data_IF_235322359262
#
_entry.id   IF_235322359262
#
_cell.length_a   1.000
_cell.length_b   1.000
_cell.length_c   1.000
_cell.angle_alpha   90.00
_cell.angle_beta   90.00
_cell.angle_gamma   90.00
#
_symmetry.space_group_name_H-M   'P 1'
#
loop_
_entity.id
_entity.type
_entity.pdbx_description
1 polymer ?
#
# COMPACT_ATOMS: atom_id res chain seq x y z
N UNK A 1 -2.59 0.24 26.74
CA UNK A 1 -2.73 1.23 27.42
C UNK A 1 -2.02 1.84 27.88
N UNK A 2 -1.77 2.85 27.13
CA UNK A 2 -0.45 4.19 27.06
C UNK A 2 0.13 4.80 28.78
N UNK A 3 0.86 4.44 29.13
CA UNK A 3 1.19 4.54 30.51
C UNK A 3 1.95 6.13 30.34
N UNK A 4 1.14 7.02 30.12
CA UNK A 4 2.08 8.52 30.80
C UNK A 4 2.22 8.58 31.71
N UNK A 5 3.56 9.02 32.62
CA UNK A 5 3.82 9.10 33.85
C UNK A 5 3.28 10.54 34.26
N UNK A 6 2.26 11.08 35.66
CA UNK A 6 2.28 12.06 36.10
C UNK A 6 1.27 12.62 34.82
N UNK A 7 0.36 11.62 34.36
CA UNK A 7 -0.74 12.60 33.07
C UNK A 7 -2.07 12.96 34.20
N UNK A 8 -2.37 14.44 34.27
CA UNK A 8 -3.17 15.14 34.57
C UNK A 8 -4.11 15.46 33.82
N UNK A 9 -4.86 14.90 32.81
CA UNK A 9 -6.12 14.78 31.72
C UNK A 9 -5.82 16.09 30.81
N UNK A 10 -7.16 16.10 30.01
CA UNK A 10 -6.87 16.59 28.88
C UNK A 10 -7.87 17.90 29.05
N UNK A 11 -7.24 19.33 28.79
CA UNK A 11 -7.88 20.21 29.28
C UNK A 11 -8.25 21.30 28.18
N UNK A 12 -9.10 22.59 27.94
CA UNK A 12 -9.46 23.66 27.30
C UNK A 12 -8.36 24.56 27.78
N UNK A 13 -8.42 25.18 27.10
CA UNK A 13 -7.13 26.83 27.58
C UNK A 13 -7.54 27.56 28.96
N UNK A 14 -8.89 27.52 28.79
CA UNK A 14 -10.04 28.35 30.05
C UNK A 14 -9.99 27.18 31.06
N UNK A 15 -9.77 26.54 31.15
CA UNK A 15 -9.94 25.30 32.26
C UNK A 15 -8.34 24.55 32.94
N UNK A 16 -7.13 25.21 32.20
CA UNK A 16 -6.38 24.92 32.71
C UNK A 16 -6.11 24.94 34.02
N UNK A 17 -5.88 24.23 35.03
CA UNK A 17 -5.51 24.37 36.82
C UNK A 17 -4.73 25.75 36.45
N UNK A 18 -4.46 26.28 37.50
CA UNK A 18 -4.13 27.67 37.85
C UNK A 18 -2.87 27.72 38.67
N UNK A 19 -2.70 25.99 38.95
CA UNK A 19 -1.67 26.09 39.83
C UNK A 19 -0.84 24.80 39.56
N UNK A 20 0.76 25.06 38.78
CA UNK A 20 0.60 23.55 38.05
C UNK A 20 1.88 22.15 39.44
N UNK A 21 1.18 21.35 39.19
CA UNK A 21 2.28 20.41 39.87
C UNK A 21 4.08 19.65 39.18
N UNK A 22 4.03 19.50 40.33
CA UNK A 22 5.70 19.07 40.07
C UNK A 22 5.74 17.72 39.18
N UNK A 23 6.11 17.51 37.88
CA UNK A 23 6.03 16.45 37.15
C UNK A 23 5.28 16.19 36.22
N UNK A 24 4.23 17.53 36.17
CA UNK A 24 2.17 16.85 35.60
C UNK A 24 2.87 16.83 33.64
N UNK A 25 2.08 15.94 33.29
CA UNK A 25 1.60 16.33 31.88
C UNK A 25 0.33 16.21 31.68
N UNK A 26 0.25 17.01 30.11
CA UNK A 26 -1.42 17.10 30.17
C UNK A 26 -1.35 17.46 28.57
N UNK A 27 -2.31 16.99 27.41
CA UNK A 27 -2.90 18.06 26.51
C UNK A 27 -3.83 18.91 26.85
N UNK A 28 -3.66 19.76 25.86
CA UNK A 28 -4.59 20.79 26.11
C UNK A 28 -4.49 20.99 24.80
N UNK A 29 -6.16 21.97 24.42
CA UNK A 29 -6.87 22.56 23.57
C UNK A 29 -6.50 24.08 23.32
N UNK A 30 -5.77 24.67 22.42
CA UNK A 30 -6.03 26.00 22.26
C UNK A 30 -6.98 26.77 22.57
N UNK A 31 -8.13 26.01 22.15
CA UNK A 31 -9.52 26.71 21.91
C UNK A 31 -10.11 26.83 23.86
N UNK A 32 -11.10 27.14 23.75
CA UNK A 32 -12.31 27.29 24.86
C UNK A 32 -12.79 26.35 24.59
N UNK A 33 -13.62 25.66 25.93
CA UNK A 33 -14.40 24.51 25.99
C UNK A 33 -15.39 24.81 24.95
N UNK A 34 -15.81 25.63 25.07
CA UNK A 34 -16.93 25.85 23.87
C UNK A 34 -16.54 26.17 22.21
N UNK A 35 -15.39 25.51 22.35
CA UNK A 35 -14.60 25.86 20.69
C UNK A 35 -14.84 24.70 20.29
N UNK A 36 -14.49 24.48 18.86
CA UNK A 36 -14.27 23.66 18.08
C UNK A 36 -13.33 22.24 18.39
N UNK A 37 -12.60 23.04 19.11
CA UNK A 37 -11.02 22.12 19.32
C UNK A 37 -10.14 21.81 18.40
N UNK A 38 -10.05 22.97 17.54
CA UNK A 38 -9.05 22.52 16.92
C UNK A 38 -7.69 22.68 16.84
N UNK A 39 -6.67 23.02 17.50
CA UNK A 39 -5.96 23.48 18.28
C UNK A 39 -5.33 22.69 19.15
N UNK A 40 -4.38 21.26 19.29
CA UNK A 40 -3.94 20.57 20.31
C UNK A 40 -2.17 20.89 20.54
N UNK A 41 -2.42 20.80 21.85
CA UNK A 41 -0.87 20.95 22.28
C UNK A 41 -0.99 19.42 23.24
N UNK A 42 0.65 18.91 23.82
CA UNK A 42 0.92 18.31 25.02
C UNK A 42 2.15 19.20 25.70
N UNK A 43 1.79 19.63 27.13
CA UNK A 43 2.73 19.54 27.71
C UNK A 43 3.16 18.66 28.54
N UNK A 44 4.51 18.74 29.19
CA UNK A 44 5.33 18.18 30.23
C UNK A 44 6.02 19.30 31.65
N UNK A 45 5.76 19.30 32.75
CA UNK A 45 6.78 20.06 33.44
C UNK A 45 7.45 19.04 33.81
N UNK A 46 8.90 19.89 33.77
CA UNK A 46 10.07 19.04 34.17
C UNK A 46 11.33 20.01 35.29
N UNK A 47 10.85 19.36 36.75
CA UNK A 47 11.50 20.45 37.68
C UNK A 47 10.88 21.87 38.03
N UNK A 48 12.05 22.73 38.44
CA UNK A 48 10.92 23.98 38.87
C UNK A 48 10.95 24.79 37.17
N UNK A 49 11.21 24.28 36.75
CA UNK A 49 11.10 24.82 34.59
C UNK A 49 9.23 24.65 34.20
N UNK A 50 8.59 25.33 33.53
CA UNK A 50 7.36 25.49 33.51
C UNK A 50 7.63 25.21 31.74
N UNK A 51 7.27 24.00 31.26
CA UNK A 51 7.52 23.84 29.97
C UNK A 51 5.84 24.38 28.79
N UNK A 52 6.01 25.32 28.57
CA UNK A 52 4.82 25.51 27.69
C UNK A 52 4.79 26.11 26.51
N UNK A 53 4.01 25.39 25.78
CA UNK A 53 4.08 25.14 24.17
C UNK A 53 2.80 26.21 23.76
N UNK A 54 3.14 28.00 23.05
CA UNK A 54 2.04 28.19 22.29
C UNK A 54 3.26 29.65 21.72
N UNK A 55 2.56 29.93 20.28
CA UNK A 55 3.38 30.09 19.55
C UNK A 55 3.63 31.04 19.36
N UNK A 56 3.34 32.35 20.38
CA UNK A 56 3.87 33.70 19.76
C UNK A 56 4.25 34.72 20.78
N UNK A 57 4.68 34.71 22.47
CA UNK A 57 5.09 35.38 23.29
C UNK A 57 6.15 34.53 24.12
N UNK A 58 6.82 33.77 23.60
CA UNK A 58 7.79 33.03 25.21
C UNK A 58 9.58 33.41 24.29
N UNK A 59 10.18 34.28 24.62
CA UNK A 59 11.21 35.21 23.61
C UNK A 59 12.53 34.75 24.13
N UNK A 60 12.58 33.93 26.12
CA UNK A 60 13.88 33.86 26.22
C UNK A 60 14.47 32.46 27.14
N UNK A 61 13.66 31.60 27.18
CA UNK A 61 14.34 30.69 27.70
C UNK A 61 13.64 29.16 27.30
N UNK A 62 14.28 28.63 26.50
CA UNK A 62 13.42 26.73 26.31
C UNK A 62 14.66 26.26 25.06
N UNK A 63 15.45 25.27 26.26
CA UNK A 63 15.87 23.89 25.10
C UNK A 63 15.51 22.54 25.01
N UNK A 64 14.61 23.02 23.61
CA UNK A 64 13.65 21.79 23.24
C UNK A 64 12.59 21.69 22.70
N UNK A 65 11.73 22.17 22.19
CA UNK A 65 10.08 21.99 22.08
C UNK A 65 10.28 21.03 20.61
N UNK A 66 9.06 19.47 21.14
CA UNK A 66 9.05 18.39 20.29
C UNK A 66 7.96 19.10 19.50
N UNK A 67 7.83 19.58 18.61
CA UNK A 67 6.45 20.00 17.85
C UNK A 67 5.73 18.48 17.15
N UNK A 68 4.84 17.98 16.71
CA UNK A 68 4.27 17.25 16.00
C UNK A 68 3.30 17.22 15.20
N UNK A 69 3.38 16.97 13.93
CA UNK A 69 2.55 17.28 13.01
C UNK A 69 1.87 16.15 12.18
N UNK A 70 0.79 16.35 11.67
CA UNK A 70 0.03 15.01 11.49
C UNK A 70 -0.83 15.29 9.92
N UNK A 71 -0.68 14.79 9.38
CA UNK A 71 -0.96 15.15 7.83
C UNK A 71 -1.78 13.97 7.38
N UNK A 72 -2.98 14.03 6.89
CA UNK A 72 -3.20 13.32 6.63
C UNK A 72 -3.94 13.54 5.26
N UNK A 73 -3.87 12.09 4.47
CA UNK A 73 -4.04 12.39 2.59
C UNK A 73 -5.09 11.38 2.41
N UNK A 74 -6.11 11.42 1.73
CA UNK A 74 -6.89 10.64 1.11
C UNK A 74 -7.03 11.20 -0.31
N UNK A 75 -6.96 9.95 -1.47
CA UNK A 75 -7.73 10.07 -2.48
C UNK A 75 -7.82 8.58 -3.24
N UNK A 76 -7.70 8.80 -4.43
CA UNK A 76 -8.01 7.29 -5.42
C UNK A 76 -6.41 7.38 -6.38
N UNK A 77 -5.55 8.18 -5.94
CA UNK A 77 -4.58 8.08 -7.34
C UNK A 77 -3.15 7.27 -6.41
N UNK A 78 -2.24 7.35 -6.47
CA UNK A 78 -0.57 6.78 -6.57
C UNK A 78 -0.45 7.80 -5.60
N UNK A 79 -0.71 9.07 -6.41
CA UNK A 79 0.20 10.22 -6.01
C UNK A 79 -0.58 11.37 -5.10
N UNK A 80 -0.60 11.61 -3.98
CA UNK A 80 -1.48 12.44 -3.07
C UNK A 80 -0.37 13.56 -2.56
N UNK A 81 -1.03 15.14 -2.99
CA UNK A 81 -0.30 16.06 -2.50
C UNK A 81 -1.47 17.18 -1.68
N UNK A 82 -0.74 17.86 -0.46
CA UNK A 82 -1.63 18.85 0.29
C UNK A 82 -0.03 20.27 0.00
N UNK A 83 -1.09 21.26 0.71
CA UNK A 83 -0.39 22.56 0.42
C UNK A 83 -0.79 23.28 1.69
N UNK A 84 0.15 23.97 2.54
CA UNK A 84 0.10 24.44 3.73
C UNK A 84 0.08 25.94 3.45
N UNK A 85 -1.03 26.84 4.31
CA UNK A 85 -0.76 28.37 4.86
C UNK A 85 -0.97 28.39 6.14
N UNK A 86 -0.32 29.13 6.92
CA UNK A 86 1.73 29.50 6.59
C UNK A 86 1.94 28.35 6.47
N UNK A 87 3.19 28.26 5.71
CA UNK A 87 4.24 27.33 5.67
C UNK A 87 4.62 26.00 6.90
N UNK A 88 4.85 24.80 6.77
CA UNK A 88 5.20 24.16 7.76
C UNK A 88 6.68 24.66 8.57
N UNK A 89 6.79 25.23 9.19
CA UNK A 89 8.35 25.40 9.49
C UNK A 89 9.15 23.86 10.58
N UNK A 90 10.12 23.61 9.86
CA UNK A 90 10.39 22.31 10.45
C UNK A 90 11.97 22.68 10.77
N UNK A 91 12.15 22.06 12.24
CA UNK A 91 14.05 22.34 12.29
C UNK A 91 14.91 21.24 11.64
N UNK A 92 15.87 21.29 11.60
CA UNK A 92 17.19 20.98 11.13
C UNK A 92 17.28 19.81 11.44
N UNK A 93 16.95 19.31 12.63
CA UNK A 93 16.51 17.71 13.42
C UNK A 93 15.27 17.12 12.99
N UNK A 94 14.37 17.67 12.28
CA UNK A 94 12.67 17.47 12.13
C UNK A 94 12.61 15.72 11.45
N UNK A 95 11.49 14.71 11.97
CA UNK A 95 11.98 13.59 11.55
C UNK A 95 10.20 13.17 11.02
N UNK A 96 10.02 12.59 10.09
CA UNK A 96 9.31 12.12 9.61
C UNK A 96 8.78 10.81 9.92
N UNK A 97 7.43 10.02 10.36
CA UNK A 97 6.57 9.32 10.12
C UNK A 97 6.26 8.86 9.63
N UNK A 98 5.62 7.60 8.82
CA UNK A 98 4.37 7.13 8.55
C UNK A 98 3.47 6.04 9.66
N UNK A 99 2.08 7.09 10.31
CA UNK A 99 1.31 6.72 11.13
C UNK A 99 0.47 5.86 10.55
N UNK A 100 -0.19 5.36 9.76
CA UNK A 100 -1.34 4.68 8.92
C UNK A 100 -0.88 4.20 7.80
N UNK A 101 -1.09 2.91 6.99
CA UNK A 101 -1.58 3.72 5.58
C UNK A 101 -2.81 2.84 5.54
N UNK A 102 -3.49 3.11 4.49
CA UNK A 102 -4.75 2.52 4.46
C UNK A 102 -5.26 2.60 2.43
N UNK A 103 -5.43 1.27 2.09
CA UNK A 103 -5.83 1.28 0.69
C UNK A 103 -6.79 -0.19 0.09
N UNK A 104 -7.40 -0.50 -0.96
CA UNK A 104 -7.58 -1.65 -1.43
C UNK A 104 -6.49 -2.24 -1.94
N UNK A 105 -6.55 -3.82 -1.68
CA UNK A 105 -5.32 -4.48 -3.02
C UNK A 105 -5.71 -4.62 -3.71
N UNK A 106 -6.07 -3.90 -4.83
CA UNK A 106 -6.39 -3.90 -6.29
C UNK A 106 -5.49 -4.07 -7.50
N UNK A 107 -4.40 -4.19 -6.96
CA UNK A 107 -2.90 -4.29 -8.02
C UNK A 107 -3.23 -5.31 -8.95
N UNK A 108 -3.40 -5.44 -10.67
CA UNK A 108 -3.94 -5.74 -11.32
C UNK A 108 -2.70 -7.41 -11.48
N UNK A 109 -2.72 -8.43 -11.50
CA UNK A 109 -2.20 -9.61 -12.22
C UNK A 109 -2.28 -9.54 -13.87
N UNK A 110 -3.49 -9.42 -14.09
CA UNK A 110 -4.16 -9.72 -15.56
C UNK A 110 -3.98 -8.16 -16.12
N UNK A 111 -3.84 -7.89 -17.18
CA UNK A 111 -4.09 -6.43 -18.07
C UNK A 111 -3.80 -6.41 -19.32
N UNK A 112 -3.81 -5.58 -20.09
CA UNK A 112 -3.74 -5.83 -21.67
C UNK A 112 -2.40 -6.09 -22.06
N UNK A 113 -1.49 -6.49 -21.15
CA UNK A 113 -0.19 -6.62 -21.50
C UNK A 113 0.14 -8.72 -21.66
N UNK A 114 -1.26 -8.62 -21.07
CA UNK A 114 -1.03 -10.50 -20.80
C UNK A 114 -2.63 -11.11 -20.15
N UNK A 115 -3.47 -10.44 -21.50
CA UNK A 115 -5.21 -10.83 -20.98
C UNK A 115 -5.11 -12.15 -22.13
N UNK A 116 -4.55 -12.06 -22.70
CA UNK A 116 -5.15 -13.30 -23.91
C UNK A 116 -4.83 -14.69 -23.68
N UNK A 117 -5.79 -15.42 -24.36
CA UNK A 117 -5.59 -16.89 -24.14
C UNK A 117 -6.47 -17.44 -25.98
N UNK A 118 -5.78 -18.47 -26.29
CA UNK A 118 -6.40 -18.88 -27.61
C UNK A 118 -6.43 -20.51 -27.84
N UNK A 119 -7.87 -20.60 -28.41
CA UNK A 119 -8.24 -21.84 -28.52
C UNK A 119 -8.29 -22.36 -30.05
N UNK A 120 -7.96 -23.29 -30.17
CA UNK A 120 -7.53 -24.25 -31.27
C UNK A 120 -8.59 -25.33 -31.75
N UNK A 121 -9.80 -25.40 -32.07
CA UNK A 121 -10.84 -26.18 -32.34
C UNK A 121 -10.39 -26.76 -34.07
N UNK A 122 -10.45 -28.86 -33.97
CA UNK A 122 -10.46 -29.04 -35.21
C UNK A 122 -11.78 -29.80 -35.65
N UNK A 123 -12.63 -29.46 -36.02
CA UNK A 123 -13.51 -29.77 -36.57
C UNK A 123 -13.34 -31.53 -37.35
N UNK A 124 -14.96 -32.36 -37.29
CA UNK A 124 -14.74 -33.25 -37.79
C UNK A 124 -14.15 -33.65 -39.38
N UNK A 125 -14.14 -32.23 -40.17
CA UNK A 125 -14.18 -32.62 -41.31
C UNK A 125 -12.18 -31.68 -41.99
N UNK A 126 -11.53 -31.77 -40.26
CA UNK A 126 -10.33 -31.31 -40.61
C UNK A 126 -10.12 -29.50 -40.71
N UNK A 127 -11.43 -29.12 -40.84
CA UNK A 127 -11.18 -27.47 -40.62
C UNK A 127 -10.52 -27.14 -38.81
N UNK A 128 -9.63 -25.86 -39.27
CA UNK A 128 -9.29 -25.85 -37.94
C UNK A 128 -9.84 -24.48 -37.62
N UNK A 129 -10.24 -24.10 -36.73
CA UNK A 129 -10.91 -22.79 -36.03
C UNK A 129 -9.90 -22.06 -34.98
N UNK A 130 -9.19 -20.95 -35.03
CA UNK A 130 -8.61 -20.25 -34.04
C UNK A 130 -9.33 -19.31 -33.32
N UNK A 131 -9.49 -19.41 -31.98
CA UNK A 131 -10.02 -18.35 -31.45
C UNK A 131 -9.56 -17.39 -30.07
N UNK A 132 -9.48 -16.19 -30.30
CA UNK A 132 -8.94 -16.06 -28.96
C UNK A 132 -9.99 -15.07 -28.24
N UNK A 133 -10.12 -15.26 -26.80
CA UNK A 133 -10.46 -14.29 -25.93
C UNK A 133 -9.64 -13.52 -25.13
N UNK A 134 -9.75 -12.28 -24.50
CA UNK A 134 -9.48 -12.00 -23.53
C UNK A 134 -10.20 -11.51 -22.01
N UNK A 135 -9.52 -11.84 -20.86
CA UNK A 135 -9.85 -11.88 -19.94
C UNK A 135 -10.44 -10.39 -19.45
N UNK A 136 -10.63 -10.04 -18.43
CA UNK A 136 -10.91 -8.64 -17.98
C UNK A 136 -9.58 -8.04 -17.41
N UNK A 137 -9.31 -7.06 -17.15
CA UNK A 137 -7.73 -6.59 -16.35
C UNK A 137 -8.81 -6.34 -14.95
N UNK A 138 -7.25 -7.29 -13.94
CA UNK A 138 -8.17 -7.35 -12.92
C UNK A 138 -6.86 -8.24 -11.84
N UNK A 139 -7.16 -8.72 -10.54
CA UNK A 139 -6.70 -9.49 -9.94
C UNK A 139 -6.96 -10.77 -9.77
N UNK A 140 -6.56 -11.61 -10.07
CA UNK A 140 -7.10 -12.79 -9.54
C UNK A 140 -6.23 -14.02 -9.12
N UNK A 141 -6.53 -14.30 -8.04
CA UNK A 141 -6.12 -16.09 -7.78
C UNK A 141 -6.32 -16.83 -9.03
N UNK A 142 -5.69 -18.43 -9.16
CA UNK A 142 -5.27 -18.43 -10.03
C UNK A 142 -6.62 -19.66 -10.23
N UNK A 143 -7.46 -19.83 -9.44
CA UNK A 143 -8.97 -20.69 -9.15
C UNK A 143 -10.13 -19.89 -10.34
N UNK A 144 -9.93 -18.19 -9.56
CA UNK A 144 -10.53 -17.50 -10.39
C UNK A 144 -10.51 -16.98 -11.77
N UNK A 145 -8.93 -17.42 -12.49
CA UNK A 145 -8.41 -17.03 -13.61
C UNK A 145 -9.64 -18.36 -14.48
N UNK A 146 -9.49 -19.60 -13.39
CA UNK A 146 -10.20 -21.15 -14.12
C UNK A 146 -11.39 -20.50 -14.26
N UNK A 147 -12.21 -19.70 -13.70
CA UNK A 147 -13.53 -19.54 -13.48
C UNK A 147 -13.83 -18.73 -14.61
N UNK A 148 -13.21 -17.82 -14.89
CA UNK A 148 -13.43 -16.48 -15.79
C UNK A 148 -12.98 -17.53 -17.22
N UNK A 149 -11.78 -18.20 -17.24
CA UNK A 149 -11.82 -19.11 -18.58
C UNK A 149 -12.98 -20.04 -19.09
N UNK A 150 -13.65 -20.52 -17.91
CA UNK A 150 -14.55 -21.86 -18.52
C UNK A 150 -15.54 -20.48 -17.96
N UNK A 151 -16.03 -19.02 -18.09
CA UNK A 151 -17.27 -18.58 -18.16
C UNK A 151 -17.55 -18.31 -19.66
N UNK A 152 -16.18 -17.75 -19.99
CA UNK A 152 -16.00 -17.05 -21.41
C UNK A 152 -16.28 -18.04 -22.67
N UNK A 153 -16.11 -19.46 -22.47
CA UNK A 153 -16.16 -20.88 -22.89
C UNK A 153 -17.54 -21.58 -22.66
N UNK A 154 -18.81 -21.07 -21.93
CA UNK A 154 -19.56 -21.71 -21.54
C UNK A 154 -20.71 -21.97 -23.01
N UNK A 155 -20.44 -21.16 -24.14
CA UNK A 155 -21.23 -21.28 -25.34
C UNK A 155 -20.18 -22.33 -26.77
N UNK A 156 -19.21 -22.83 -26.31
CA UNK A 156 -18.46 -23.12 -26.83
C UNK A 156 -18.19 -24.56 -26.54
N UNK A 157 -18.88 -25.43 -25.42
CA UNK A 157 -18.69 -26.74 -25.41
C UNK A 157 -17.08 -27.27 -24.85
N UNK A 158 -16.16 -25.67 -24.60
CA UNK A 158 -15.21 -26.43 -24.40
C UNK A 158 -14.67 -26.85 -22.67
N UNK A 159 -14.35 -27.88 -22.33
CA UNK A 159 -13.75 -28.25 -21.38
C UNK A 159 -12.18 -27.71 -20.87
N UNK A 160 -12.17 -26.85 -19.98
CA UNK A 160 -11.04 -26.52 -19.26
C UNK A 160 -10.58 -26.87 -17.73
N UNK A 161 -9.18 -26.84 -17.69
CA UNK A 161 -9.20 -27.25 -16.73
C UNK A 161 -7.46 -25.96 -16.06
N UNK A 162 -7.50 -25.89 -14.89
CA UNK A 162 -6.29 -24.91 -14.02
C UNK A 162 -6.31 -24.92 -12.84
N UNK A 163 -4.95 -25.71 -12.26
CA UNK A 163 -4.69 -25.70 -11.53
C UNK A 163 -2.87 -25.41 -10.99
N UNK A 164 -3.04 -25.25 -9.47
CA UNK A 164 -2.08 -25.19 -9.03
C UNK A 164 -1.26 -26.23 -8.19
N UNK A 165 -0.22 -26.83 -8.31
CA UNK A 165 0.52 -27.95 -7.86
C UNK A 165 1.41 -27.21 -6.61
N UNK A 166 0.83 -27.91 -5.84
CA UNK A 166 1.22 -27.34 -4.01
C UNK A 166 3.02 -28.14 -4.01
N UNK A 167 3.31 -29.08 -4.50
CA UNK A 167 4.14 -29.71 -4.39
C UNK A 167 5.57 -29.23 -5.69
N UNK A 168 5.18 -28.78 -6.53
CA UNK A 168 5.74 -28.58 -7.90
C UNK A 168 5.77 -26.71 -7.63
N UNK A 169 5.37 -25.93 -7.10
CA UNK A 169 5.09 -24.69 -7.07
C UNK A 169 4.34 -24.47 -8.82
N UNK A 170 4.06 -25.38 -10.04
CA UNK A 170 3.95 -25.08 -11.41
C UNK A 170 2.55 -25.32 -11.20
N UNK A 171 1.89 -24.42 -12.78
CA UNK A 171 0.56 -24.44 -13.20
C UNK A 171 0.75 -25.95 -13.66
N UNK A 172 -0.88 -26.51 -13.69
CA UNK A 172 -1.37 -27.45 -14.68
C UNK A 172 -2.43 -26.95 -15.33
N UNK A 173 -2.58 -27.57 -16.79
CA UNK A 173 -3.16 -26.72 -17.41
C UNK A 173 -4.30 -27.94 -18.66
N UNK A 174 -5.21 -28.29 -18.72
CA UNK A 174 -5.86 -29.07 -19.36
C UNK A 174 -6.83 -28.81 -20.32
N UNK A 175 -7.25 -29.05 -21.55
CA UNK A 175 -8.34 -28.34 -22.12
C UNK A 175 -8.79 -29.66 -23.04
N UNK A 176 -9.68 -29.93 -23.62
CA UNK A 176 -10.23 -31.17 -24.86
C UNK A 176 -10.16 -30.43 -26.30
N UNK A 177 -9.79 -29.17 -26.08
CA UNK A 177 -9.11 -28.39 -27.37
C UNK A 177 -7.39 -28.20 -27.40
N UNK A 178 -6.86 -27.93 -28.24
CA UNK A 178 -5.58 -26.93 -28.04
C UNK A 178 -5.42 -26.31 -27.65
N UNK A 179 -4.55 -25.45 -27.09
CA UNK A 179 -4.56 -23.99 -26.52
C UNK A 179 -3.68 -23.27 -27.19
N UNK A 180 -3.77 -22.50 -28.07
CA UNK A 180 -2.84 -21.33 -27.80
C UNK A 180 -2.09 -20.38 -27.22
N UNK A 181 -0.65 -20.39 -26.69
CA UNK A 181 -0.04 -19.31 -25.83
C UNK A 181 1.18 -18.27 -26.55
N UNK A 182 0.91 -19.08 -27.70
CA UNK A 182 2.46 -18.48 -28.66
C UNK A 182 1.97 -17.23 -29.28
N UNK A 183 0.64 -16.40 -29.20
CA UNK A 183 0.65 -14.81 -29.56
C UNK A 183 0.94 -14.14 -28.57
N UNK A 184 1.31 -12.42 -28.87
CA UNK A 184 1.62 -11.26 -28.42
C UNK A 184 0.21 -11.42 -26.76
N UNK A 185 0.63 -10.88 -25.82
CA UNK A 185 -0.23 -10.55 -24.49
C UNK A 185 -0.91 -11.86 -24.40
N UNK A 186 -0.45 -13.09 -24.42
CA UNK A 186 -1.06 -14.52 -23.67
C UNK A 186 -0.44 -14.14 -22.18
N UNK A 187 -1.76 -14.84 -21.42
CA UNK A 187 -1.58 -15.19 -20.49
C UNK A 187 -0.93 -16.14 -19.67
N UNK A 188 -0.21 -16.94 -20.66
CA UNK A 188 1.01 -18.00 -20.64
C UNK A 188 1.86 -17.60 -19.32
N UNK A 189 2.57 -16.55 -19.99
CA UNK A 189 3.87 -16.00 -19.01
C UNK A 189 3.58 -15.85 -17.49
N UNK A 190 2.00 -15.29 -17.28
CA UNK A 190 1.88 -15.34 -15.94
C UNK A 190 1.69 -16.47 -15.17
N UNK A 191 1.21 -17.70 -15.92
CA UNK A 191 0.81 -19.07 -15.65
C UNK A 191 2.17 -19.81 -15.80
N UNK A 192 3.53 -19.27 -16.37
CA UNK A 192 4.34 -20.12 -16.29
C UNK A 192 4.38 -20.94 -17.17
N UNK A 193 3.64 -21.23 -18.46
CA UNK A 193 3.74 -21.46 -20.05
C UNK A 193 4.93 -20.76 -20.48
N UNK A 194 5.26 -21.27 -21.07
CA UNK A 194 5.89 -20.85 -22.73
C UNK A 194 5.33 -20.53 -23.72
N UNK A 195 6.02 -19.67 -25.09
CA UNK A 195 4.78 -19.46 -25.85
C UNK A 195 4.72 -20.32 -26.92
N UNK A 196 4.22 -21.07 -26.85
CA UNK A 196 3.50 -22.33 -28.28
C UNK A 196 2.21 -22.80 -28.17
N UNK A 197 2.10 -23.72 -28.74
CA UNK A 197 0.78 -24.44 -28.49
C UNK A 197 0.79 -25.42 -28.20
N UNK A 198 -0.37 -25.38 -26.93
CA UNK A 198 -0.42 -27.21 -26.11
C UNK A 198 -1.10 -27.94 -26.89
N UNK A 199 -0.99 -29.35 -26.65
CA UNK A 199 -2.28 -30.15 -27.40
C UNK A 199 -3.11 -30.63 -26.72
N UNK A 200 -4.43 -30.71 -27.47
CA UNK A 200 -5.75 -31.40 -26.46
C UNK A 200 -5.48 -32.27 -25.70
N UNK A 201 -6.43 -32.44 -24.91
CA UNK A 201 -6.63 -33.61 -23.83
C UNK A 201 -5.64 -34.59 -23.67
N UNK A 202 -4.41 -33.60 -23.23
CA UNK A 202 -3.26 -33.78 -22.40
C UNK A 202 -3.11 -33.02 -21.04
N UNK A 203 -2.92 -33.23 -20.19
CA UNK A 203 -2.20 -32.57 -18.99
C UNK A 203 -1.17 -32.02 -19.19
N UNK A 204 -0.63 -30.38 -19.24
CA UNK A 204 0.33 -29.99 -19.45
C UNK A 204 0.77 -29.24 -18.27
N UNK A 205 2.17 -29.54 -17.66
CA UNK A 205 2.81 -28.74 -16.75
C UNK A 205 3.27 -27.51 -17.38
N UNK A 206 3.16 -26.49 -16.33
CA UNK A 206 4.04 -25.24 -16.53
C UNK A 206 5.44 -25.32 -16.55
N UNK A 207 6.42 -24.54 -17.47
CA UNK A 207 7.45 -24.94 -17.71
C UNK A 207 8.39 -23.82 -16.70
N UNK A 208 7.71 -22.95 -16.26
CA UNK A 208 8.45 -21.99 -15.12
C UNK A 208 7.50 -22.00 -14.18
N UNK A 209 7.50 -21.70 -12.51
CA UNK A 209 7.06 -21.54 -11.15
C UNK A 209 5.84 -20.24 -11.81
N UNK A 210 5.19 -20.55 -11.47
CA UNK A 210 3.68 -19.80 -11.48
C UNK A 210 3.70 -17.98 -10.83
N UNK A 211 4.14 -16.80 -11.46
CA UNK A 211 3.53 -15.91 -11.23
C UNK A 211 2.98 -14.71 -11.37
N UNK A 212 1.60 -15.21 -10.65
CA UNK A 212 0.76 -14.30 -10.62
C UNK A 212 0.44 -13.21 -10.05
N UNK A 213 1.92 -13.08 -8.67
CA UNK A 213 2.26 -11.81 -7.96
C UNK A 213 3.17 -11.05 -8.34
N UNK A 214 3.42 -10.23 -9.91
CA UNK A 214 4.30 -9.44 -9.96
C UNK A 214 4.53 -8.56 -9.18
N UNK A 215 3.79 -7.49 -8.34
CA UNK A 215 3.86 -6.70 -6.92
C UNK A 215 3.77 -7.32 -5.90
N UNK A 216 5.35 -7.40 -5.42
CA UNK A 216 5.23 -8.01 -4.22
C UNK A 216 5.43 -6.87 -2.97
N UNK A 217 6.06 -5.91 -3.06
CA UNK A 217 6.21 -4.71 -2.66
C UNK A 217 5.58 -3.30 -3.03
N UNK A 218 5.17 -2.71 -1.76
CA UNK A 218 4.66 -1.33 -1.55
C UNK A 218 5.50 -0.62 -1.40
N UNK A 219 6.17 0.61 -1.41
CA UNK A 219 7.06 1.60 -1.29
C UNK A 219 5.80 2.95 -1.24
N UNK A 220 6.59 3.48 -0.20
CA UNK A 220 5.52 5.05 0.23
C UNK A 220 6.60 5.92 0.51
N UNK A 221 6.47 6.74 -0.50
CA UNK A 221 7.96 7.69 -1.01
C UNK A 221 7.22 9.29 -0.10
N UNK A 222 7.73 9.89 0.05
CA UNK A 222 7.59 11.41 0.44
C UNK A 222 8.71 12.18 0.14
N UNK A 223 8.62 13.55 -1.30
CA UNK A 223 9.31 14.21 -1.33
C UNK A 223 10.16 14.81 -0.13
N UNK A 224 9.06 14.74 1.43
CA UNK A 224 10.08 15.84 2.39
C UNK A 224 11.50 15.17 3.17
N UNK A 225 11.26 13.58 2.83
CA UNK A 225 12.34 12.94 2.91
C UNK A 225 13.66 13.00 2.09
N UNK A 226 14.87 13.39 2.79
CA UNK A 226 16.69 13.44 2.46
C UNK A 226 17.12 12.68 3.24
N UNK A 227 18.12 11.45 3.24
CA UNK A 227 18.75 10.28 3.45
C UNK A 227 18.05 9.07 3.57
N UNK A 228 17.47 9.15 2.88
CA UNK A 228 17.09 7.51 2.54
C UNK A 228 17.82 6.84 1.57
N UNK A 229 18.36 5.87 1.45
CA UNK A 229 19.70 5.43 0.48
C UNK A 229 18.76 3.89 -0.04
N UNK A 230 18.54 3.68 -1.59
CA UNK A 230 18.26 2.35 -1.80
C UNK A 230 19.67 2.12 -2.96
N UNK A 231 20.62 1.48 -2.75
CA UNK A 231 21.71 0.44 -3.56
C UNK A 231 22.61 2.09 -3.89
N UNK A 232 23.35 2.74 -2.56
CA UNK A 232 23.77 3.85 -2.74
C UNK A 232 23.40 5.23 -3.16
N UNK A 233 21.77 5.21 -4.20
CA UNK A 233 21.62 5.86 -4.40
C UNK A 233 20.57 6.40 -3.64
N UNK A 234 20.71 7.86 -3.44
CA UNK A 234 19.33 8.80 -2.65
C UNK A 234 18.30 8.16 -3.23
N UNK A 235 16.87 8.13 -2.17
CA UNK A 235 15.94 7.81 -2.07
C UNK A 235 14.90 8.26 -0.89
N UNK A 236 13.55 8.61 -1.08
CA UNK A 236 12.36 9.20 -0.79
C UNK A 236 11.40 8.14 0.12
N UNK A 237 11.93 6.77 0.32
CA UNK A 237 11.13 5.95 0.67
C UNK A 237 11.15 5.68 2.04
N UNK A 238 9.64 6.52 2.84
CA UNK A 238 9.71 5.94 4.21
C UNK A 238 9.14 4.78 4.38
N UNK A 239 8.64 4.66 4.29
CA UNK A 239 7.88 2.72 4.34
C UNK A 239 8.02 1.85 3.32
N UNK A 240 8.32 0.62 3.76
CA UNK A 240 8.31 -0.63 2.83
C UNK A 240 7.50 -1.73 3.29
N UNK A 241 6.30 -2.44 2.86
CA UNK A 241 5.65 -3.11 3.18
C UNK A 241 5.23 -4.44 1.98
N UNK A 242 4.80 -5.79 2.18
CA UNK A 242 4.09 -6.78 1.50
C UNK A 242 2.91 -6.42 1.48
N UNK A 243 1.89 -6.56 0.50
CA UNK A 243 0.27 -7.21 0.93
C UNK A 243 0.27 -8.41 1.30
N UNK A 244 -0.80 -8.20 2.65
CA UNK A 244 -0.46 -9.28 3.20
C UNK A 244 -2.22 -10.29 3.52
N UNK A 245 -3.11 -9.22 2.39
CA UNK A 245 -3.67 -9.76 2.16
C UNK A 245 -4.42 -10.21 0.71
N UNK A 246 -5.51 -10.87 0.56
CA UNK A 246 -5.58 -11.19 -1.13
C UNK A 246 -6.37 -10.02 -1.39
N UNK A 247 -6.36 -10.17 -3.19
CA UNK A 247 -6.47 -9.32 -3.57
C UNK A 247 -8.41 -9.47 -3.44
N UNK A 248 -8.98 -7.80 -3.76
CA UNK A 248 -9.80 -7.39 -3.04
C UNK A 248 -10.23 -7.23 -1.63
N UNK A 249 -9.35 -7.32 -0.90
CA UNK A 249 -9.26 -7.10 0.24
C UNK A 249 -8.94 -5.74 0.83
N UNK A 250 -9.15 -5.15 2.28
CA UNK A 250 -8.49 -3.73 2.60
C UNK A 250 -6.94 -3.82 2.79
N UNK A 251 -6.21 -3.51 2.50
CA UNK A 251 -4.93 -3.48 2.81
C UNK A 251 -5.13 -2.31 4.35
N UNK A 252 -4.41 -2.76 5.26
CA UNK A 252 -4.03 -1.70 6.45
C UNK A 252 -2.47 -2.32 7.19
N UNK A 253 -1.99 -0.55 7.23
CA UNK A 253 -0.48 -0.85 7.84
C UNK A 253 -0.77 -0.04 9.06
N UNK A 254 -1.09 -0.24 10.24
CA UNK A 254 -1.02 0.34 11.14
C UNK A 254 0.48 0.45 12.05
N UNK A 255 1.67 1.90 11.94
CA UNK A 255 2.00 1.67 13.01
C UNK A 255 2.35 2.03 14.35
N UNK A 256 2.34 0.88 15.21
CA UNK A 256 2.72 1.60 16.51
C UNK A 256 3.75 2.38 17.26
N UNK A 257 4.97 2.15 16.73
CA UNK A 257 6.13 3.24 16.96
C UNK A 257 6.57 4.43 15.87
N UNK A 258 6.92 5.34 15.99
CA UNK A 258 7.56 6.16 14.97
C UNK A 258 8.56 5.91 14.43
N UNK A 259 9.23 4.80 13.40
CA UNK A 259 10.42 5.00 12.65
C UNK A 259 10.53 5.99 11.96
N UNK A 260 11.62 6.64 12.83
CA UNK A 260 11.93 8.22 12.16
C UNK A 260 13.23 8.37 11.59
N UNK A 261 12.94 9.35 9.86
CA UNK A 261 13.43 9.89 8.84
C UNK A 261 13.85 10.98 9.24
N UNK A 262 15.60 11.56 8.92
CA UNK A 262 15.64 12.74 9.07
C UNK A 262 15.16 13.73 7.82
N UNK A 263 14.21 14.93 8.04
CA UNK A 263 14.17 15.99 7.10
C UNK A 263 15.44 16.78 6.50
N UNK A 264 16.32 16.85 5.28
CA UNK A 264 17.00 17.87 4.99
C UNK A 264 16.34 18.87 4.59
N UNK A 265 16.03 20.08 4.59
CA UNK A 265 15.38 21.07 3.55
C UNK A 265 16.81 21.81 3.44
N UNK A 266 16.77 21.77 1.90
CA UNK A 266 17.50 22.53 0.96
C UNK A 266 17.23 23.90 0.84
N UNK A 267 17.92 24.79 1.87
CA UNK A 267 18.00 26.45 0.96
C UNK A 267 17.80 26.39 -0.64
N UNK A 268 16.74 26.91 -1.12
CA UNK A 268 17.40 27.66 -2.03
C UNK A 268 17.81 29.05 -2.31
#
# INVERSE_FOLDING_TARGET
MLKIPHFIGIFSRDKLPLHYKHGEAAIVNLDIEKGGGTHWVAYRKIGKQTLEIQYNELRSFVSEIFIMYTITLSGNSSELSCEFFPPTEVGKNAKICLLAFQTNNSIPNINKECDQIGFINKNDIGHTTHQTYSLPTGSYELSEIEAVIKHILTDSKISFELRGNKNTLKCEMQCDVSIDLSMPNSIGEQLGFEKRIYDANIKHQSDKLINITKTNCIYIESNLVAGSFKNGKQSHTIHEFYPNVPPGYKLIDLRGEPVSIRLLIQDL
#
